data_IF_864527006594
#
_entry.id   IF_864527006594
#
_cell.length_a   1.000
_cell.length_b   1.000
_cell.length_c   1.000
_cell.angle_alpha   90.00
_cell.angle_beta   90.00
_cell.angle_gamma   90.00
#
_symmetry.space_group_name_H-M   'P 1'
#
loop_
_entity.id
_entity.type
_entity.pdbx_description
1 polymer ?
#
# COMPACT_ATOMS: atom_id res chain seq x y z
N UNK A 1 1.68 10.61 2.58
CA UNK A 1 3.34 10.37 1.99
C UNK A 1 3.16 9.05 1.61
N UNK A 2 4.16 9.11 0.09
CA UNK A 2 3.93 7.60 -0.65
C UNK A 2 5.23 7.13 -0.33
N UNK A 3 5.34 5.80 -0.50
CA UNK A 3 6.29 4.81 -0.34
C UNK A 3 6.41 3.81 -1.48
N UNK A 4 7.55 3.78 -2.53
CA UNK A 4 7.77 3.20 -3.42
C UNK A 4 8.32 1.51 -2.93
N UNK A 5 7.60 0.44 -2.95
CA UNK A 5 7.61 -0.64 -2.46
C UNK A 5 7.50 -2.20 -3.68
N UNK A 6 7.94 -3.13 -2.54
CA UNK A 6 7.30 -4.58 -3.41
C UNK A 6 6.19 -4.74 -2.76
N UNK A 7 5.09 -4.66 -3.45
CA UNK A 7 3.44 -4.15 -2.90
C UNK A 7 3.27 -5.49 -2.43
N UNK A 8 3.54 -6.51 -2.75
CA UNK A 8 3.30 -7.83 -2.17
C UNK A 8 3.61 -8.24 -1.36
N UNK A 9 4.63 -8.18 -1.03
CA UNK A 9 6.01 -8.32 0.35
C UNK A 9 5.37 -7.18 1.71
N UNK A 10 5.44 -6.14 1.05
CA UNK A 10 4.71 -5.06 1.70
C UNK A 10 3.61 -5.25 2.73
N UNK A 11 2.77 -5.56 1.52
CA UNK A 11 1.25 -6.20 2.05
C UNK A 11 1.24 -7.28 3.21
N UNK A 12 1.88 -7.89 2.60
CA UNK A 12 1.85 -9.43 3.61
C UNK A 12 2.31 -8.88 5.26
N UNK A 13 3.14 -8.17 4.52
CA UNK A 13 4.03 -7.94 5.80
C UNK A 13 2.92 -7.26 7.18
N UNK A 14 2.45 -6.34 6.45
CA UNK A 14 1.68 -5.78 6.90
C UNK A 14 0.04 -6.35 7.74
N UNK A 15 0.07 -7.15 7.13
CA UNK A 15 -1.31 -8.11 6.88
C UNK A 15 -0.72 -8.98 8.42
N UNK A 16 0.54 -9.52 8.52
CA UNK A 16 1.05 -10.42 9.85
C UNK A 16 1.13 -9.32 11.04
N UNK A 17 1.07 -8.04 10.72
CA UNK A 17 0.97 -6.99 11.79
C UNK A 17 -0.34 -6.49 12.13
N UNK A 18 -1.43 -6.75 11.35
CA UNK A 18 -2.59 -6.86 11.75
C UNK A 18 -2.88 -5.53 11.22
N UNK A 19 -2.33 -5.24 10.21
CA UNK A 19 -2.68 -3.70 9.32
C UNK A 19 -3.38 -4.06 8.74
N UNK A 20 -4.51 -3.47 8.04
CA UNK A 20 -5.52 -3.71 7.07
C UNK A 20 -5.08 -2.91 6.20
N UNK A 21 -4.68 -3.12 4.87
CA UNK A 21 -4.60 -2.34 3.18
C UNK A 21 -5.84 -2.69 2.66
N UNK A 22 -6.10 -1.02 1.63
CA UNK A 22 -7.49 -1.17 0.84
C UNK A 22 -7.03 -2.02 -0.35
N UNK A 23 -8.40 -2.51 -1.00
CA UNK A 23 -7.91 -3.35 -1.92
C UNK A 23 -6.86 -2.67 -3.17
N UNK A 24 -5.98 -3.29 -3.65
CA UNK A 24 -5.23 -3.30 -4.30
C UNK A 24 -5.56 -2.45 -5.76
N UNK A 25 -5.28 -1.29 -6.47
CA UNK A 25 -5.44 -0.82 -7.45
C UNK A 25 -4.51 -0.71 -8.37
N UNK A 26 -4.65 -0.87 -9.68
CA UNK A 26 -3.83 -0.29 -11.02
C UNK A 26 -4.08 1.37 -11.43
N UNK A 27 -2.96 1.57 -11.22
CA UNK A 27 -2.71 2.99 -12.08
C UNK A 27 -2.71 2.58 -13.51
N UNK A 28 -3.65 3.83 -14.25
CA UNK A 28 -3.92 2.76 -15.49
C UNK A 28 -2.64 4.08 -16.49
N UNK A 29 -2.10 4.83 -15.75
CA UNK A 29 -1.41 5.86 -16.78
C UNK A 29 0.13 5.33 -16.88
N UNK A 30 0.27 4.33 -15.16
CA UNK A 30 1.95 3.92 -15.13
C UNK A 30 1.74 2.35 -15.28
N UNK A 31 0.48 1.86 -15.57
CA UNK A 31 0.16 0.15 -15.23
C UNK A 31 0.97 -0.30 -14.01
N UNK A 32 1.23 0.42 -12.78
CA UNK A 32 1.78 -0.15 -11.92
C UNK A 32 0.48 0.03 -10.51
N UNK A 33 0.55 -0.85 -9.82
CA UNK A 33 -0.13 -1.22 -8.26
C UNK A 33 0.09 -0.51 -7.58
N UNK A 34 -1.07 -0.09 -6.58
CA UNK A 34 -1.09 0.97 -5.24
C UNK A 34 -2.02 -0.04 -4.62
N UNK A 35 -1.83 0.78 -3.15
CA UNK A 35 -3.25 0.77 -1.99
C UNK A 35 -2.73 1.89 -0.95
N UNK A 36 -3.66 1.86 -0.22
CA UNK A 36 -3.82 2.70 0.92
C UNK A 36 -3.26 2.13 2.37
N UNK A 37 -3.04 2.58 3.48
CA UNK A 37 -3.09 2.33 4.71
C UNK A 37 -3.12 3.40 5.48
N UNK A 38 -3.81 2.76 6.66
CA UNK A 38 -3.80 3.75 7.98
C UNK A 38 -2.51 4.07 8.79
N UNK A 39 -1.75 5.15 9.07
CA UNK A 39 -1.24 4.66 10.27
C UNK A 39 -1.79 5.10 11.52
N UNK A 40 -0.44 5.23 12.62
CA UNK A 40 -1.73 5.02 14.18
C UNK A 40 -2.08 6.14 14.68
N UNK A 41 -2.03 7.19 13.27
CA UNK A 41 -2.60 8.50 13.63
C UNK A 41 -3.71 8.59 12.67
N UNK A 42 -4.49 7.79 11.93
CA UNK A 42 -5.63 7.32 11.07
C UNK A 42 -5.14 8.37 9.97
N UNK A 43 -3.59 8.90 9.37
CA UNK A 43 -3.20 9.31 8.38
C UNK A 43 -2.69 8.52 7.08
N UNK A 44 -3.89 8.66 5.36
CA UNK A 44 -3.45 7.93 4.17
C UNK A 44 -2.11 8.05 4.33
N UNK A 45 -1.51 6.86 4.19
CA UNK A 45 -0.39 6.06 3.53
C UNK A 45 -0.49 5.50 2.60
N UNK A 46 0.27 6.01 1.08
CA UNK A 46 0.46 5.47 -0.18
C UNK A 46 1.40 4.63 -0.32
N UNK A 47 1.12 2.52 -0.58
CA UNK A 47 1.80 2.23 -1.25
C UNK A 47 1.83 2.14 -2.86
N UNK A 48 3.00 2.27 -3.07
CA UNK A 48 3.15 2.35 -4.72
C UNK A 48 3.92 1.20 -4.90
N UNK A 49 3.72 0.23 -6.50
CA UNK A 49 4.80 -0.43 -6.84
C UNK A 49 5.60 -0.33 -7.48
N UNK A 50 7.24 -0.31 -7.17
CA UNK A 50 8.09 -0.35 -7.53
C UNK A 50 8.39 -0.27 -9.18
#
# INVERSE_FOLDING_TARGET
PVYKEDLDEVVQLLKDKMVIAEPIRTDEFTNKRFTFIADPDNLPIELYEK
#
